data_IF_437589302420
#
_entry.id   IF_437589302420
#
_cell.length_a   1.000
_cell.length_b   1.000
_cell.length_c   1.000
_cell.angle_alpha   90.00
_cell.angle_beta   90.00
_cell.angle_gamma   90.00
#
_symmetry.space_group_name_H-M   'P 1'
#
loop_
_entity.id
_entity.type
_entity.pdbx_description
1 polymer ?
#
# COMPACT_ATOMS: atom_id res chain seq x y z
N UNK A 1 10.54 -6.10 11.25
CA UNK A 1 10.06 -6.80 10.88
C UNK A 1 9.36 -6.78 9.84
N UNK A 2 9.45 -7.36 7.95
CA UNK A 2 8.85 -7.50 7.12
C UNK A 2 7.45 -8.72 7.64
N UNK A 3 6.35 -7.61 7.73
CA UNK A 3 5.28 -8.77 7.52
C UNK A 3 4.58 -9.37 6.41
N UNK A 4 5.05 -10.45 6.52
CA UNK A 4 4.79 -10.93 4.95
C UNK A 4 3.08 -11.23 5.16
N UNK A 5 2.46 -10.27 4.29
CA UNK A 5 1.17 -10.36 3.87
C UNK A 5 0.50 -11.65 3.41
N UNK A 6 1.96 -12.45 2.45
CA UNK A 6 1.71 -13.40 1.96
C UNK A 6 1.61 -14.50 2.07
N UNK A 7 2.28 -14.59 3.87
CA UNK A 7 2.09 -16.17 4.71
C UNK A 7 0.91 -16.16 5.52
N UNK A 8 0.73 -15.76 6.24
CA UNK A 8 -0.43 -15.79 7.02
C UNK A 8 -2.01 -14.90 6.51
N UNK A 9 -3.04 -15.50 6.32
CA UNK A 9 -4.14 -14.82 5.74
C UNK A 9 -4.16 -13.66 5.96
N UNK A 10 -4.79 -12.96 4.54
CA UNK A 10 -5.53 -11.35 5.21
C UNK A 10 -6.29 -11.52 6.09
N UNK A 11 -6.50 -10.55 6.99
CA UNK A 11 -7.38 -10.32 7.79
C UNK A 11 -7.57 -8.99 7.68
N UNK A 12 -8.98 -8.44 7.17
CA UNK A 12 -9.40 -6.70 7.39
C UNK A 12 -8.98 -6.11 8.46
N UNK A 13 -8.74 -6.32 9.68
CA UNK A 13 -8.57 -5.49 10.61
C UNK A 13 -7.09 -5.19 10.35
N UNK A 14 -6.36 -5.84 9.64
CA UNK A 14 -4.96 -5.08 9.45
C UNK A 14 -5.05 -4.31 7.91
N UNK A 15 -6.19 -4.27 7.36
CA UNK A 15 -5.87 -2.44 6.58
C UNK A 15 -6.70 -1.65 7.41
N UNK A 16 -7.10 -1.93 8.47
CA UNK A 16 -7.03 -0.35 9.52
C UNK A 16 -6.53 -0.04 10.32
N UNK A 17 -5.61 -1.14 10.78
CA UNK A 17 -3.99 -0.49 11.59
C UNK A 17 -3.31 -0.06 10.45
N UNK A 18 -3.33 -0.08 9.32
CA UNK A 18 -2.28 0.08 8.42
C UNK A 18 -2.56 1.44 8.16
N UNK A 19 -3.59 2.20 7.74
CA UNK A 19 -4.02 3.04 7.69
C UNK A 19 -4.33 4.08 8.30
N UNK A 20 -4.24 3.77 9.64
CA UNK A 20 -4.34 4.58 11.17
C UNK A 20 -2.55 4.62 11.21
N UNK A 21 -1.40 3.98 10.96
CA UNK A 21 -0.53 3.75 11.02
C UNK A 21 -0.01 4.60 9.91
N UNK A 22 -0.16 4.54 8.65
CA UNK A 22 -0.07 5.57 7.81
C UNK A 22 -0.19 7.59 8.60
N UNK A 23 -1.71 6.77 8.78
CA UNK A 23 -1.72 8.61 9.04
C UNK A 23 -1.21 9.08 10.79
N UNK A 24 -0.43 8.62 11.03
CA UNK A 24 0.61 8.72 12.63
C UNK A 24 2.04 9.49 11.87
N UNK A 25 2.60 9.00 10.64
CA UNK A 25 4.00 9.36 10.03
C UNK A 25 3.61 10.26 8.64
N UNK A 26 4.16 11.12 8.54
CA UNK A 26 4.10 12.31 7.74
C UNK A 26 4.92 12.23 6.53
N UNK A 27 5.85 11.37 6.94
CA UNK A 27 7.11 10.92 6.18
C UNK A 27 6.32 9.39 5.12
N UNK A 28 5.19 8.76 6.04
CA UNK A 28 4.79 7.63 5.14
C UNK A 28 3.79 8.53 3.79
N UNK A 29 3.16 9.20 4.29
CA UNK A 29 2.08 9.84 3.74
C UNK A 29 2.66 10.67 2.32
N UNK A 30 3.57 11.27 2.53
CA UNK A 30 4.18 11.87 1.66
C UNK A 30 4.54 11.51 0.38
N UNK A 31 5.77 9.94 0.78
CA UNK A 31 5.90 9.18 0.27
C UNK A 31 5.09 8.45 -0.45
N UNK A 32 3.42 8.08 -0.06
CA UNK A 32 2.60 7.53 -0.61
C UNK A 32 1.86 8.55 -1.38
N UNK A 33 2.00 9.83 -1.43
CA UNK A 33 1.73 10.79 -2.19
C UNK A 33 2.59 10.89 -3.85
N UNK A 34 3.61 10.71 -3.13
CA UNK A 34 4.55 10.37 -4.21
C UNK A 34 4.69 9.52 -4.96
N UNK A 35 4.40 8.12 -4.72
CA UNK A 35 4.28 7.09 -5.23
C UNK A 35 2.56 6.84 -6.01
N UNK A 36 1.54 7.76 -5.46
CA UNK A 36 0.56 7.81 -6.48
C UNK A 36 0.43 8.60 -7.37
N UNK A 37 1.59 9.35 -7.38
CA UNK A 37 1.74 10.16 -8.70
C UNK A 37 2.30 9.48 -9.93
N UNK A 38 3.29 8.39 -9.16
CA UNK A 38 3.63 7.87 -10.60
C UNK A 38 3.05 6.85 -11.40
N UNK A 39 1.78 6.06 -10.49
CA UNK A 39 0.85 5.81 -11.05
C UNK A 39 -0.16 6.25 -11.97
N UNK A 40 -0.64 7.70 -11.75
CA UNK A 40 -1.34 8.51 -12.51
C UNK A 40 -0.67 8.80 -13.87
N UNK A 41 0.98 9.61 -13.63
CA UNK A 41 1.86 10.04 -14.57
C UNK A 41 1.78 8.72 -15.70
N UNK A 42 2.05 7.14 -15.16
CA UNK A 42 2.39 6.53 -15.83
C UNK A 42 0.81 5.82 -16.52
N UNK A 43 -0.13 6.77 -16.86
CA UNK A 43 -1.46 6.29 -17.27
C UNK A 43 -2.10 5.20 -16.80
N UNK A 44 -2.02 4.56 -15.51
CA UNK A 44 -2.64 3.76 -14.66
C UNK A 44 -4.00 3.48 -15.07
N UNK A 45 -4.20 4.33 -14.24
CA UNK A 45 -6.35 4.57 -13.91
C UNK A 45 -6.45 4.56 -15.72
N UNK A 46 -5.75 4.57 -16.73
CA UNK A 46 -6.61 4.59 -17.93
C UNK A 46 -7.11 2.89 -18.19
N UNK A 47 -6.45 2.41 -17.33
CA UNK A 47 -6.93 0.68 -17.26
C UNK A 47 -7.97 0.39 -16.59
N UNK A 48 -8.80 -0.80 -16.74
CA UNK A 48 -9.86 -0.73 -16.28
C UNK A 48 -9.54 -1.71 -14.93
N UNK A 49 -10.31 -1.12 -13.74
CA UNK A 49 -10.40 -1.45 -12.74
C UNK A 49 -9.06 -1.01 -11.78
N UNK A 50 -8.38 -0.55 -12.25
CA UNK A 50 -6.84 0.04 -11.66
C UNK A 50 -7.55 0.86 -10.33
N UNK A 51 -8.57 2.22 -10.51
CA UNK A 51 -9.29 2.45 -9.60
C UNK A 51 -9.64 2.28 -8.26
N UNK A 52 -9.58 1.36 -8.70
CA UNK A 52 -10.79 0.85 -7.41
C UNK A 52 -9.68 -0.06 -6.35
N UNK A 53 -8.80 0.10 -6.47
CA UNK A 53 -7.96 -0.81 -5.37
C UNK A 53 -7.70 -0.19 -4.29
N UNK A 54 -7.34 -1.11 -3.15
CA UNK A 54 -7.15 -0.54 -1.64
C UNK A 54 -6.07 -0.92 -1.34
N UNK A 55 -5.68 0.03 -0.48
CA UNK A 55 -3.95 0.19 0.15
C UNK A 55 -4.29 -1.13 1.55
N UNK A 56 -3.53 -2.17 1.01
CA UNK A 56 -3.48 -2.99 2.63
C UNK A 56 -2.15 -3.27 3.37
N UNK A 57 -1.19 -2.69 2.54
CA UNK A 57 0.41 -2.33 2.83
C UNK A 57 1.07 -1.75 2.39
N UNK A 58 1.76 -1.07 3.25
CA UNK A 58 2.92 -0.09 2.69
C UNK A 58 2.58 1.08 3.05
N UNK A 59 3.56 2.40 2.86
CA UNK A 59 5.00 2.28 2.00
C UNK A 59 5.72 1.22 2.61
N UNK A 60 6.11 0.23 2.55
CA UNK A 60 7.69 -0.09 3.08
C UNK A 60 8.54 0.43 2.12
N UNK A 61 8.93 1.42 2.67
CA UNK A 61 10.64 2.15 2.42
C UNK A 61 11.85 1.34 1.87
N UNK A 62 11.86 0.70 1.39
CA UNK A 62 13.97 0.11 1.17
C UNK A 62 14.60 1.13 0.99
N UNK A 63 15.79 0.44 0.97
CA UNK A 63 16.89 1.27 0.42
C UNK A 63 16.54 2.14 -1.17
N UNK A 64 16.20 1.59 -1.87
CA UNK A 64 16.29 1.69 -3.13
C UNK A 64 15.24 1.85 -3.52
N UNK A 65 13.82 1.62 -3.47
CA UNK A 65 12.56 1.06 -3.56
C UNK A 65 11.49 1.36 -2.74
N UNK A 66 10.42 1.34 -2.88
CA UNK A 66 8.84 1.86 -2.19
C UNK A 66 8.24 0.77 -3.10
N UNK A 67 7.65 -0.28 -1.58
CA UNK A 67 7.07 -1.45 -1.75
C UNK A 67 5.27 -0.96 -1.49
N UNK A 68 4.39 -1.54 -2.03
CA UNK A 68 2.84 -1.60 -2.00
C UNK A 68 2.14 -2.14 -1.95
N UNK A 69 1.32 -3.05 -1.51
CA UNK A 69 0.28 -3.80 -1.81
C UNK A 69 -1.30 -3.68 -1.59
N UNK A 70 -1.72 -3.86 -2.80
CA UNK A 70 -3.05 -3.09 -2.90
C UNK A 70 -4.12 -4.48 -3.14
N UNK A 71 -5.12 -4.61 -2.72
CA UNK A 71 -6.28 -5.49 -2.81
C UNK A 71 -7.44 -4.88 -3.76
N UNK A 72 -7.93 -5.84 -4.54
CA UNK A 72 -9.33 -6.05 -5.16
C UNK A 72 -10.17 -7.41 -5.19
N UNK A 73 -10.97 -6.93 -5.12
CA UNK A 73 -12.31 -8.23 -4.70
C UNK A 73 -12.32 -9.04 -6.07
N UNK A 74 -12.19 -10.37 -5.97
CA UNK A 74 -11.94 -11.45 -7.10
C UNK A 74 -12.50 -10.99 -8.29
N UNK A 75 -13.52 -10.41 -8.94
CA UNK A 75 -14.87 -9.80 -9.95
C UNK A 75 -13.90 -9.03 -10.25
N UNK A 76 -13.34 -8.04 -9.57
CA UNK A 76 -12.96 -6.32 -9.93
C UNK A 76 -10.85 -6.45 -10.12
N UNK A 77 -10.92 -7.72 -10.79
CA UNK A 77 -9.30 -7.84 -10.66
C UNK A 77 -8.98 -6.90 -11.98
N UNK A 78 -7.67 -5.89 -11.21
CA UNK A 78 -7.16 -5.17 -12.28
C UNK A 78 -6.45 -5.41 -13.36
N UNK A 79 -6.83 -4.41 -14.76
CA UNK A 79 -6.10 -4.82 -15.71
C UNK A 79 -4.34 -5.30 -15.70
N UNK A 80 -3.62 -6.22 -15.86
CA UNK A 80 -2.53 -6.38 -16.12
C UNK A 80 -1.42 -5.83 -17.54
N UNK A 81 -2.23 -5.31 -18.17
CA UNK A 81 -1.56 -4.23 -18.88
C UNK A 81 -1.11 -3.04 -18.22
N UNK A 82 -2.17 -2.51 -17.49
CA UNK A 82 -1.42 -1.24 -16.40
C UNK A 82 -0.44 -1.49 -16.19
N UNK A 83 -0.10 -2.72 -15.17
CA UNK A 83 1.26 -2.72 -14.59
C UNK A 83 2.18 -2.86 -15.59
N UNK A 84 2.12 -3.15 -16.29
CA UNK A 84 3.01 -3.78 -17.39
C UNK A 84 3.44 -2.17 -17.87
N UNK A 85 3.11 -0.86 -17.71
CA UNK A 85 3.34 0.54 -17.95
C UNK A 85 4.93 0.70 -17.04
N UNK A 86 5.03 0.12 -16.14
CA UNK A 86 5.76 0.27 -15.42
C UNK A 86 7.00 -0.38 -15.32
N UNK A 87 6.59 -1.98 -15.78
CA UNK A 87 8.00 -2.76 -16.17
C UNK A 87 9.23 -1.90 -16.79
N UNK A 88 9.23 -1.53 -18.17
CA UNK A 88 10.60 -1.03 -18.73
C UNK A 88 11.50 0.33 -17.65
N UNK A 89 10.47 0.92 -16.40
CA UNK A 89 10.84 1.65 -15.79
C UNK A 89 11.50 1.12 -14.28
N UNK A 90 11.93 -0.45 -14.52
CA UNK A 90 12.74 -1.39 -13.44
C UNK A 90 11.56 -1.36 -11.85
N UNK A 91 10.34 -1.43 -12.32
CA UNK A 91 9.40 -1.77 -11.43
C UNK A 91 9.09 -2.79 -11.20
N UNK A 92 8.72 -3.68 -10.22
CA UNK A 92 8.43 -5.03 -10.62
C UNK A 92 7.11 -5.37 -9.53
N UNK A 93 6.02 -5.76 -10.22
CA UNK A 93 4.35 -5.61 -10.02
C UNK A 93 4.42 -7.76 -10.02
N UNK A 94 3.90 -7.87 -8.69
CA UNK A 94 3.49 -9.14 -8.63
C UNK A 94 2.10 -9.44 -8.14
N UNK A 95 1.49 -10.48 -9.01
CA UNK A 95 -0.30 -10.42 -8.65
C UNK A 95 -0.36 -12.05 -8.10
N UNK A 96 -1.08 -11.60 -6.91
CA UNK A 96 -1.46 -13.15 -5.76
C UNK A 96 -3.08 -13.06 -5.82
N UNK A 97 -3.60 -14.47 -6.06
CA UNK A 97 -4.89 -14.74 -5.78
C UNK A 97 -5.16 -15.51 -4.65
N UNK A 98 -6.03 -15.03 -3.54
CA UNK A 98 -5.83 -15.25 -2.23
C UNK A 98 -7.65 -15.01 -1.42
N UNK A 99 -7.03 -15.77 -0.08
CA UNK A 99 -8.51 -15.54 0.37
C UNK A 99 -8.43 -14.32 1.36
N UNK A 100 -9.53 -13.97 1.87
CA UNK A 100 -9.47 -12.66 3.14
C UNK A 100 -11.08 -12.93 3.92
N UNK A 101 -10.31 -12.81 5.01
CA UNK A 101 -11.81 -12.98 6.32
C UNK A 101 -12.26 -11.74 7.17
N UNK A 102 -13.32 -11.84 5.97
CA UNK A 102 -14.14 -10.14 6.51
C UNK A 102 -15.51 -10.44 7.60
N UNK A 103 -15.42 -9.91 8.43
CA UNK A 103 -17.08 -10.01 8.97
C UNK A 103 -18.06 -9.20 8.20
N UNK A 104 -19.07 -10.03 8.14
CA UNK A 104 -20.22 -9.56 7.56
C UNK A 104 -21.09 -8.82 8.73
N UNK A 105 -21.74 -7.70 7.68
CA UNK A 105 -22.12 -6.73 8.12
C UNK A 105 -23.33 -7.14 8.37
N UNK A 106 -23.91 -7.08 9.77
CA UNK A 106 -25.19 -8.15 10.47
C UNK A 106 -26.59 -6.78 10.31
N UNK A 107 -27.51 -7.55 9.56
CA UNK A 107 -28.15 -6.87 8.99
C UNK A 107 -29.90 -7.67 9.60
N UNK A 108 -29.61 -9.23 10.12
CA UNK A 108 -30.65 -10.30 10.69
C UNK A 108 -29.95 -10.70 11.83
N UNK A 109 -30.88 -11.38 12.81
CA UNK A 109 -30.44 -12.08 13.69
C UNK A 109 -29.76 -13.33 14.04
N UNK A 110 -29.58 -13.84 12.25
CA UNK A 110 -28.88 -15.08 12.13
C UNK A 110 -27.39 -14.59 11.49
N UNK A 111 -26.90 -13.61 11.21
CA UNK A 111 -25.91 -13.00 11.21
C UNK A 111 -24.84 -12.34 12.26
N UNK A 112 -25.09 -13.21 12.94
CA UNK A 112 -24.16 -13.54 14.65
C UNK A 112 -23.83 -15.04 14.37
N UNK A 113 -22.74 -15.38 15.03
CA UNK A 113 -22.16 -16.34 15.55
C UNK A 113 -23.02 -16.89 16.66
N UNK A 114 -23.55 -18.34 16.56
CA UNK A 114 -24.00 -19.08 17.51
C UNK A 114 -23.45 -18.92 18.44
N UNK A 115 -24.96 -18.12 19.44
CA UNK A 115 -24.24 -18.36 21.59
C UNK A 115 -23.46 -16.92 21.16
N UNK A 116 -23.20 -15.78 20.34
CA UNK A 116 -22.01 -14.59 21.08
C UNK A 116 -22.95 -13.88 20.00
N UNK A 117 -23.20 -12.16 20.96
CA UNK A 117 -23.15 -10.52 19.38
C UNK A 117 -22.10 -10.67 18.62
N UNK A 118 -21.17 -11.36 17.91
CA UNK A 118 -20.61 -11.15 17.25
C UNK A 118 -20.37 -11.56 15.76
N UNK A 119 -20.07 -10.99 14.52
CA UNK A 119 -20.41 -11.16 13.30
C UNK A 119 -19.84 -12.17 12.96
N UNK A 120 -20.77 -12.90 11.90
CA UNK A 120 -20.30 -14.12 11.50
C UNK A 120 -18.97 -13.54 10.67
N UNK A 121 -17.90 -14.57 9.89
CA UNK A 121 -16.56 -14.39 9.20
C UNK A 121 -16.79 -15.55 8.11
N UNK A 122 -16.96 -14.17 7.21
CA UNK A 122 -17.13 -15.22 5.65
C UNK A 122 -15.73 -15.14 5.01
N UNK A 123 -15.21 -15.94 4.33
CA UNK A 123 -14.26 -15.74 3.54
C UNK A 123 -14.36 -15.37 1.88
N UNK A 124 -13.85 -14.45 1.86
CA UNK A 124 -13.68 -13.39 -0.02
C UNK A 124 -12.75 -14.26 -0.05
N UNK A 125 -12.49 -14.39 -1.84
CA UNK A 125 -12.05 -14.27 -2.60
C UNK A 125 -11.06 -13.06 -3.27
N UNK A 126 -9.99 -12.41 -3.46
CA UNK A 126 -9.60 -11.44 -3.27
C UNK A 126 -7.98 -11.38 -4.00
N UNK A 127 -7.43 -10.48 -5.22
CA UNK A 127 -6.80 -10.24 -5.91
C UNK A 127 -5.33 -9.20 -4.92
N UNK A 128 -4.23 -9.53 -4.74
CA UNK A 128 -3.59 -8.97 -3.91
C UNK A 128 -2.67 -8.20 -5.00
N UNK A 129 -2.05 -7.70 -5.32
CA UNK A 129 -1.08 -6.77 -6.34
C UNK A 129 0.00 -5.96 -5.53
N UNK A 130 1.11 -6.61 -5.75
CA UNK A 130 2.16 -6.21 -4.58
C UNK A 130 2.94 -5.14 -5.98
N UNK A 131 3.18 -4.26 -5.52
CA UNK A 131 4.50 -3.14 -6.31
C UNK A 131 5.69 -2.52 -5.69
N UNK A 132 6.65 -2.87 -6.55
CA UNK A 132 7.70 -2.39 -6.08
C UNK A 132 8.31 -1.73 -6.99
N UNK A 133 8.12 -0.22 -6.56
CA UNK A 133 8.77 0.86 -7.58
C UNK A 133 10.12 1.76 -7.01
N UNK A 134 10.76 1.78 -8.08
CA UNK A 134 12.40 2.32 -7.70
C UNK A 134 12.12 3.95 -7.02
N UNK A 135 12.79 4.26 -6.26
CA UNK A 135 13.11 5.25 -5.52
C UNK A 135 13.40 6.32 -6.85
N UNK A 136 14.36 5.78 -8.09
CA UNK A 136 14.30 6.85 -9.11
C UNK A 136 13.55 7.40 -9.85
N UNK A 137 12.42 6.58 -10.27
CA UNK A 137 11.31 6.72 -10.83
C UNK A 137 10.58 7.41 -10.42
N UNK A 138 9.95 7.55 -8.85
CA UNK A 138 9.36 8.27 -8.12
C UNK A 138 10.00 9.81 -7.90
N UNK A 139 11.30 9.72 -7.37
CA UNK A 139 12.07 10.99 -7.74
C UNK A 139 12.15 11.97 -9.43
N UNK A 140 12.28 10.96 -10.23
CA UNK A 140 12.04 12.10 -11.93
C UNK A 140 10.62 12.42 -11.87
N UNK A 141 9.78 11.60 -11.36
CA UNK A 141 8.20 11.83 -11.87
C UNK A 141 8.25 13.31 -11.00
N UNK A 142 8.34 13.13 -9.76
CA UNK A 142 8.26 14.06 -8.42
C UNK A 142 8.79 15.28 -9.48
N UNK A 143 9.94 15.33 -9.51
CA UNK A 143 10.66 16.71 -10.26
C UNK A 143 10.15 17.39 -11.77
N UNK A 144 9.46 16.15 -12.29
CA UNK A 144 8.72 16.61 -13.38
C UNK A 144 7.67 17.22 -13.13
N UNK A 145 6.80 16.79 -12.23
CA UNK A 145 5.75 17.42 -11.81
C UNK A 145 5.68 18.84 -11.31
N UNK A 146 6.89 18.73 -10.33
CA UNK A 146 7.42 20.25 -9.65
C UNK A 146 7.87 21.41 -10.12
N UNK A 147 8.61 20.99 -11.38
CA UNK A 147 9.00 22.00 -12.52
C UNK A 147 7.61 22.58 -13.02
N UNK A 148 6.79 21.51 -13.57
CA UNK A 148 5.36 22.32 -14.12
C UNK A 148 4.71 22.91 -13.30
N UNK A 149 4.36 22.95 -11.98
CA UNK A 149 3.93 23.62 -11.04
C UNK A 149 4.35 25.00 -10.61
N UNK A 150 5.50 25.06 -11.14
CA UNK A 150 6.56 26.32 -10.52
C UNK A 150 6.57 26.10 -8.98
N UNK A 151 6.67 24.95 -8.57
CA UNK A 151 7.35 25.36 -6.94
C UNK A 151 8.71 24.80 -7.25
N UNK A 152 9.57 25.63 -6.35
CA UNK A 152 11.04 25.06 -5.71
C UNK A 152 11.05 23.73 -4.59
N UNK A 153 11.09 22.43 -5.17
CA UNK A 153 10.88 21.50 -4.29
C UNK A 153 12.86 21.33 -4.09
N UNK A 154 13.01 21.58 -2.64
CA UNK A 154 14.64 21.22 -2.39
C UNK A 154 14.29 19.56 -1.64
N UNK A 155 15.05 18.55 -2.76
CA UNK A 155 14.79 17.34 -2.75
C UNK A 155 15.78 16.87 -1.34
N UNK A 156 16.71 17.61 -1.17
CA UNK A 156 17.75 17.06 0.05
C UNK A 156 16.97 17.01 0.98
N UNK A 157 16.36 18.24 1.64
CA UNK A 157 15.23 18.61 2.97
C UNK A 157 14.02 17.00 2.59
N UNK A 158 13.68 16.94 1.67
CA UNK A 158 12.68 15.45 2.07
C UNK A 158 13.58 13.72 1.68
N UNK A 159 14.86 13.75 1.01
CA UNK A 159 15.70 12.52 1.28
C UNK A 159 15.42 12.55 2.48
N UNK A 160 16.65 13.68 3.44
CA UNK A 160 16.33 13.82 5.13
C UNK A 160 15.40 13.24 5.36
N UNK A 161 14.19 14.07 5.21
CA UNK A 161 13.09 13.82 6.15
C UNK A 161 12.66 12.21 6.01
N UNK A 162 12.66 11.51 4.86
CA UNK A 162 12.76 10.14 4.71
C UNK A 162 13.41 8.98 5.05
N UNK A 163 14.45 9.75 6.08
CA UNK A 163 16.04 8.81 5.83
C UNK A 163 15.68 9.27 7.68
N UNK A 164 14.97 10.53 8.17
CA UNK A 164 15.25 10.76 10.04
C UNK A 164 14.16 9.73 9.93
N UNK A 165 12.70 9.76 9.62
CA UNK A 165 12.04 9.12 9.92
C UNK A 165 12.26 7.43 10.27
N UNK A 166 12.93 7.23 9.09
CA UNK A 166 13.43 5.46 9.57
C UNK A 166 13.98 5.31 10.34
N UNK A 167 14.95 6.11 10.38
CA UNK A 167 16.06 5.93 11.77
C UNK A 167 15.06 5.82 12.69
N UNK A 168 14.50 7.10 13.18
CA UNK A 168 13.63 7.02 14.30
C UNK A 168 12.91 5.68 14.61
N UNK A 169 11.80 5.26 13.47
CA UNK A 169 11.51 3.63 14.06
C UNK A 169 12.23 2.87 14.01
N UNK A 170 13.74 2.55 13.77
CA UNK A 170 14.51 1.68 13.77
C UNK A 170 14.84 1.75 15.12
N UNK A 171 15.10 2.66 16.18
CA UNK A 171 15.59 2.81 17.61
C UNK A 171 14.22 2.52 18.10
N UNK A 172 13.38 2.80 17.87
CA UNK A 172 12.07 2.76 18.65
C UNK A 172 11.20 1.11 18.94
N UNK A 173 11.50 0.64 17.84
CA UNK A 173 11.57 -1.22 17.88
C UNK A 173 12.53 -1.85 18.46
N UNK A 174 13.76 -1.14 18.58
CA UNK A 174 15.22 -2.08 19.25
C UNK A 174 14.77 -2.29 20.24
N UNK A 175 14.28 -0.79 21.44
CA UNK A 175 14.10 -0.48 22.83
C UNK A 175 12.81 -1.36 23.07
N UNK A 176 11.94 -1.58 22.55
CA UNK A 176 10.71 -2.36 22.79
C UNK A 176 11.20 -3.80 22.78
N UNK A 177 11.50 -4.03 22.22
CA UNK A 177 12.63 -5.63 22.39
C UNK A 177 13.22 -6.30 23.26
N UNK A 178 13.85 -5.19 24.04
CA UNK A 178 15.32 -4.81 24.91
C UNK A 178 14.22 -5.05 26.74
N UNK A 179 13.40 -4.21 26.80
CA UNK A 179 12.13 -4.35 28.29
C UNK A 179 11.16 -5.02 28.19
#
# INVERSE_FOLDING_TARGET
MSKNIFQDGLDYWRVAETIRDIYMSEGSISTLLDYERVLDEMDMYAFKNWEAGELVSGPDIGRYSVTCTFLWPAEMMPDPRGAKRLLPFGAKVKFKKTTMTVPVKIDTPDDYRTGTKKPRLIEKQVWLVEMELPKYLINEIRTGSAELEGQDVDLEDLDSAYEQDLDTEQYEQTDEQQS
#
